data_IF_137365211749
#
_entry.id   IF_137365211749
#
_cell.length_a   1.000
_cell.length_b   1.000
_cell.length_c   1.000
_cell.angle_alpha   90.00
_cell.angle_beta   90.00
_cell.angle_gamma   90.00
#
_symmetry.space_group_name_H-M   'P 1'
#
loop_
_entity.id
_entity.type
_entity.pdbx_description
1 polymer ?
#
# COMPACT_ATOMS: atom_id res chain seq x y z
N UNK A 1 -6.60 -7.95 2.81
CA UNK A 1 -7.39 -7.47 2.31
C UNK A 1 -6.72 -6.54 1.66
N UNK A 2 -6.97 -6.49 -0.06
CA UNK A 2 -5.89 -6.15 -1.20
C UNK A 2 -6.44 -4.54 -1.14
N UNK A 3 -5.76 -3.87 -1.23
CA UNK A 3 -6.09 -2.17 -2.00
C UNK A 3 -4.82 -1.54 -2.55
N UNK A 4 -5.08 -0.63 -3.57
CA UNK A 4 -3.98 0.12 -4.13
C UNK A 4 -3.28 1.09 -3.08
N UNK A 5 -2.11 0.76 -3.58
CA UNK A 5 -0.88 1.49 -2.81
C UNK A 5 -1.18 3.13 -3.24
N UNK A 6 -1.47 3.61 -2.41
CA UNK A 6 -1.16 5.50 -2.63
C UNK A 6 -0.17 5.83 -1.61
N UNK A 7 -0.25 7.32 -1.89
CA UNK A 7 1.45 7.65 -0.88
C UNK A 7 0.14 7.74 0.64
N UNK A 8 -0.70 7.97 0.88
CA UNK A 8 -1.75 8.08 2.20
C UNK A 8 -1.47 7.02 2.62
N UNK A 9 -1.72 5.87 1.59
CA UNK A 9 -1.98 4.87 2.91
C UNK A 9 0.09 4.60 3.05
N UNK A 10 0.58 4.31 2.56
CA UNK A 10 1.98 4.28 2.16
C UNK A 10 2.08 5.68 3.95
N UNK A 11 1.95 6.94 4.06
CA UNK A 11 2.23 7.67 4.86
C UNK A 11 1.55 7.01 6.26
N UNK A 12 0.36 6.24 6.03
CA UNK A 12 -0.37 5.64 7.26
C UNK A 12 0.75 3.98 7.80
N UNK A 13 1.11 3.52 7.14
CA UNK A 13 1.63 2.00 7.31
C UNK A 13 3.06 2.35 8.19
N UNK A 14 3.79 3.75 7.87
CA UNK A 14 5.25 4.02 8.28
C UNK A 14 4.65 4.79 9.59
N UNK A 15 3.47 5.43 10.02
CA UNK A 15 2.98 5.76 11.40
C UNK A 15 3.08 4.95 12.11
N UNK A 16 2.16 3.53 11.43
CA UNK A 16 2.10 2.25 11.92
C UNK A 16 3.46 1.35 12.93
N UNK A 17 4.32 1.94 11.89
CA UNK A 17 5.89 1.15 12.73
C UNK A 17 6.30 0.11 11.70
N UNK A 18 5.25 0.18 10.26
CA UNK A 18 6.05 -0.83 9.06
C UNK A 18 6.94 -0.12 8.79
N UNK A 19 7.60 -1.24 8.03
CA UNK A 19 9.60 -0.71 7.75
C UNK A 19 9.65 -1.63 6.31
N UNK A 20 9.18 -2.42 5.89
CA UNK A 20 9.01 -3.09 4.92
C UNK A 20 7.75 -3.89 4.37
N UNK A 21 8.19 -3.89 2.64
CA UNK A 21 7.45 -5.10 2.12
C UNK A 21 7.65 -6.17 1.41
N UNK A 22 7.45 -7.26 1.88
CA UNK A 22 7.28 -8.39 0.84
C UNK A 22 7.01 -8.12 -0.44
N UNK A 23 7.22 -8.88 -1.36
CA UNK A 23 7.13 -8.13 -2.84
C UNK A 23 6.33 -9.39 -3.50
N UNK A 24 6.00 -9.45 -4.00
CA UNK A 24 5.31 -10.77 -5.01
C UNK A 24 4.94 -10.24 -6.39
N UNK A 25 5.93 -10.15 -7.86
CA UNK A 25 5.73 -9.66 -8.99
C UNK A 25 5.27 -11.12 -9.93
N UNK A 26 4.02 -10.86 -10.36
CA UNK A 26 3.44 -11.58 -11.89
C UNK A 26 2.75 -10.76 -12.63
N UNK A 27 2.60 -11.62 -14.10
CA UNK A 27 2.18 -11.14 -15.18
C UNK A 27 0.88 -10.90 -15.04
N UNK A 28 0.38 -9.91 -15.45
CA UNK A 28 -0.99 -10.05 -15.60
C UNK A 28 -2.01 -9.60 -17.16
N UNK A 29 -2.53 -9.35 -17.34
CA UNK A 29 -2.89 -9.31 -18.91
C UNK A 29 -4.04 -7.79 -18.62
N UNK A 30 -4.29 -7.02 -18.69
CA UNK A 30 -5.12 -6.15 -18.44
C UNK A 30 -4.90 -4.89 -19.40
N UNK A 31 -6.13 -4.13 -19.66
CA UNK A 31 -5.55 -3.01 -20.58
C UNK A 31 -5.07 -1.77 -20.47
N UNK A 32 -5.03 -1.44 -19.18
CA UNK A 32 -3.86 -0.62 -18.16
C UNK A 32 -2.85 -1.16 -17.59
N UNK A 33 -2.62 -2.51 -17.53
CA UNK A 33 -1.16 -3.46 -16.55
C UNK A 33 -0.77 -4.45 -17.40
N UNK A 34 0.19 -4.78 -17.47
CA UNK A 34 0.51 -5.46 -17.75
C UNK A 34 1.46 -6.49 -16.44
N UNK A 35 2.00 -5.65 -15.34
CA UNK A 35 2.72 -6.49 -14.13
C UNK A 35 1.81 -6.04 -13.03
N UNK A 36 1.84 -6.94 -12.24
CA UNK A 36 0.92 -7.03 -11.04
C UNK A 36 2.30 -7.56 -9.84
N UNK A 37 1.79 -6.32 -8.94
CA UNK A 37 3.07 -6.00 -7.85
C UNK A 37 1.87 -6.37 -6.38
N UNK A 38 2.35 -7.38 -5.97
CA UNK A 38 1.82 -7.06 -4.18
C UNK A 38 2.29 -7.23 -2.93
N UNK A 39 3.01 -6.64 -2.53
CA UNK A 39 3.14 -5.91 -1.36
C UNK A 39 2.40 -6.36 -0.30
N UNK A 40 3.07 -6.88 0.76
CA UNK A 40 2.69 -7.56 2.12
C UNK A 40 3.56 -6.62 3.52
N UNK A 41 2.86 -5.48 3.61
CA UNK A 41 3.60 -4.70 5.19
C UNK A 41 4.09 -5.73 6.51
N UNK A 42 5.19 -5.23 6.48
CA UNK A 42 5.82 -6.10 7.74
C UNK A 42 6.97 -5.20 8.47
N UNK A 43 6.77 -5.47 9.71
CA UNK A 43 7.34 -4.60 10.65
C UNK A 43 8.98 -5.16 11.29
N UNK A 44 9.13 -6.11 10.95
CA UNK A 44 10.64 -6.80 11.24
C UNK A 44 10.92 -6.69 10.15
N UNK A 45 12.62 -7.18 10.07
CA UNK A 45 13.46 -7.05 9.20
C UNK A 45 13.30 -8.58 8.42
N UNK A 46 12.58 -9.03 7.06
CA UNK A 46 12.38 -10.37 6.45
C UNK A 46 13.84 -10.71 6.11
N UNK A 47 13.82 -12.07 6.26
CA UNK A 47 14.98 -12.88 6.32
C UNK A 47 14.95 -13.72 5.02
N UNK A 48 16.02 -13.37 3.85
CA UNK A 48 15.80 -13.58 2.69
C UNK A 48 15.55 -15.28 2.01
N UNK A 49 16.18 -16.14 2.63
CA UNK A 49 16.22 -17.26 2.66
C UNK A 49 15.23 -18.05 3.73
N UNK A 50 14.10 -17.27 3.57
CA UNK A 50 12.64 -17.60 4.29
C UNK A 50 11.53 -17.16 4.21
N UNK A 51 11.14 -16.07 2.85
CA UNK A 51 10.45 -15.56 2.60
C UNK A 51 9.04 -16.62 2.36
N UNK A 52 7.96 -16.43 2.73
CA UNK A 52 6.71 -16.75 2.68
C UNK A 52 6.73 -16.74 1.07
N UNK A 53 6.13 -18.15 0.63
CA UNK A 53 5.51 -17.97 -0.62
C UNK A 53 3.87 -17.59 -0.25
N UNK A 54 3.66 -16.70 -1.59
CA UNK A 54 4.60 -16.37 -2.76
C UNK A 54 5.88 -15.11 -3.08
N UNK A 55 6.24 -15.05 -1.34
CA UNK A 55 6.69 -13.77 -1.88
C UNK A 55 8.27 -13.68 -2.40
N UNK A 56 9.09 -13.06 -3.36
CA UNK A 56 10.53 -13.23 -3.69
C UNK A 56 11.62 -12.50 -3.72
N UNK A 57 11.01 -11.09 -3.29
CA UNK A 57 11.61 -10.15 -2.95
C UNK A 57 10.93 -9.24 -1.77
N UNK A 58 11.76 -8.73 -1.20
CA UNK A 58 11.64 -7.60 0.13
C UNK A 58 11.96 -6.03 -0.53
N UNK A 59 11.53 -5.27 0.09
CA UNK A 59 11.89 -3.90 0.24
C UNK A 59 11.68 -2.76 1.07
N UNK A 60 12.66 -1.91 1.62
CA UNK A 60 12.73 -1.07 2.22
C UNK A 60 11.13 0.11 2.50
N UNK A 61 10.68 -0.16 3.22
CA UNK A 61 9.05 0.97 2.90
C UNK A 61 9.73 2.57 2.55
N UNK A 62 10.58 3.15 3.08
CA UNK A 62 11.20 4.54 3.09
C UNK A 62 11.65 4.70 1.58
N UNK A 63 11.87 3.72 0.68
CA UNK A 63 12.98 4.11 -0.63
C UNK A 63 11.62 3.64 -1.64
N UNK A 64 11.89 2.48 -2.80
CA UNK A 64 11.50 2.05 -3.89
C UNK A 64 9.31 2.31 -3.96
N UNK A 65 9.29 2.10 -2.67
CA UNK A 65 7.75 1.96 -2.53
C UNK A 65 7.08 3.36 -2.05
N UNK A 66 8.09 4.60 -2.04
CA UNK A 66 7.61 6.04 -1.97
C UNK A 66 7.13 6.27 -3.53
N UNK A 67 8.12 5.67 -4.40
CA UNK A 67 7.70 5.84 -5.90
C UNK A 67 6.60 5.33 -6.35
N UNK A 68 6.60 4.12 -5.89
CA UNK A 68 5.40 2.90 -6.54
C UNK A 68 4.03 3.50 -5.60
N UNK A 69 4.43 4.33 -5.03
CA UNK A 69 2.80 4.99 -4.26
C UNK A 69 2.35 6.36 -5.15
N UNK A 70 3.31 6.61 -6.12
CA UNK A 70 2.82 7.66 -6.95
C UNK A 70 2.38 7.11 -8.35
N UNK A 71 2.06 5.93 -8.65
CA UNK A 71 1.93 4.79 -9.56
C UNK A 71 3.33 4.69 -10.95
N UNK A 72 3.19 3.76 -10.89
CA UNK A 72 4.46 3.06 -12.22
C UNK A 72 3.25 2.82 -13.45
N UNK A 73 3.68 3.49 -14.72
CA UNK A 73 2.81 3.09 -16.02
C UNK A 73 2.75 2.00 -16.23
N UNK A 74 1.44 1.29 -16.65
CA UNK A 74 1.59 -0.30 -17.03
C UNK A 74 1.33 -1.33 -16.04
N UNK A 75 1.40 -0.53 -14.81
CA UNK A 75 1.93 -1.70 -13.75
C UNK A 75 0.68 -1.76 -11.79
N UNK A 76 0.07 -2.60 -11.98
CA UNK A 76 -1.16 -2.22 -10.82
C UNK A 76 -0.26 -2.99 -9.64
N UNK A 77 0.02 -1.83 -8.49
CA UNK A 77 0.76 -1.82 -7.33
C UNK A 77 -0.69 -2.14 -6.14
N UNK A 78 -0.55 -3.17 -5.48
CA UNK A 78 -1.53 -3.42 -4.76
C UNK A 78 -0.26 -3.65 -3.31
N UNK A 79 -1.63 -3.72 -1.80
CA UNK A 79 -1.10 -3.85 -0.49
C UNK A 79 -2.15 -4.57 0.12
N UNK A 80 -1.36 -5.57 0.43
CA UNK A 80 -2.21 -6.95 1.31
C UNK A 80 -2.22 -6.67 2.85
N UNK A 81 -2.92 -5.59 3.22
CA UNK A 81 -3.68 -5.25 4.58
C UNK A 81 -4.12 -6.29 5.55
N UNK A 82 -3.49 -6.30 6.70
CA UNK A 82 -4.14 -6.85 7.41
C UNK A 82 -5.78 -6.58 8.24
N UNK A 83 -6.45 -6.94 8.38
CA UNK A 83 -8.08 -6.87 8.52
C UNK A 83 -8.43 -5.47 9.23
N UNK A 84 -7.96 -5.58 10.67
CA UNK A 84 -7.46 -4.42 11.49
C UNK A 84 -6.81 -3.49 10.96
N UNK A 85 -5.87 -3.09 10.41
CA UNK A 85 -5.17 -2.20 9.88
C UNK A 85 -6.09 -1.72 8.54
N UNK A 86 -6.49 -2.23 7.53
CA UNK A 86 -7.62 -1.93 6.86
C UNK A 86 -8.66 -1.33 7.27
N UNK A 87 -9.28 -1.42 8.25
CA UNK A 87 -10.92 -1.23 9.05
C UNK A 87 -10.72 0.35 9.47
N UNK A 88 -9.34 0.83 9.85
CA UNK A 88 -8.70 1.81 10.94
C UNK A 88 -8.14 2.95 9.89
N UNK A 89 -7.68 2.49 7.99
CA UNK A 89 -7.27 3.17 7.40
C UNK A 89 -8.66 3.67 6.45
N UNK A 90 -9.53 2.93 6.54
CA UNK A 90 -11.15 3.17 5.81
C UNK A 90 -11.73 4.64 6.66
N UNK A 91 -11.45 4.00 8.21
CA UNK A 91 -12.69 4.73 9.19
C UNK A 91 -11.67 6.50 9.10
N UNK A 92 -10.36 6.70 8.83
CA UNK A 92 -9.61 7.71 8.70
C UNK A 92 -9.90 8.59 6.93
N UNK A 93 -10.18 7.89 6.32
CA UNK A 93 -10.45 8.33 5.02
C UNK A 93 -12.40 8.96 4.94
N UNK A 94 -12.87 8.70 5.98
CA UNK A 94 -14.78 9.08 6.35
C UNK A 94 -14.29 10.39 7.60
N UNK A 95 -13.29 10.21 8.21
CA UNK A 95 -13.21 11.27 8.85
C UNK A 95 -12.83 12.83 8.29
N UNK A 96 -11.68 12.75 7.30
CA UNK A 96 -11.61 13.84 7.17
C UNK A 96 -12.23 14.09 5.68
N UNK A 97 -12.92 13.57 5.19
CA UNK A 97 -14.35 13.80 3.93
C UNK A 97 -15.38 14.44 4.78
N UNK A 98 -15.35 14.76 6.32
CA UNK A 98 -15.99 15.33 6.59
C UNK A 98 -15.71 17.07 7.09
N UNK A 99 -14.67 17.00 7.56
CA UNK A 99 -14.10 18.55 7.35
C UNK A 99 -14.00 19.60 6.13
N UNK A 100 -13.91 18.88 4.92
CA UNK A 100 -14.25 19.85 3.32
C UNK A 100 -15.54 19.98 3.23
N UNK A 101 -16.27 19.68 3.84
CA UNK A 101 -17.65 19.84 3.65
C UNK A 101 -18.19 21.19 4.78
N UNK A 102 -17.91 21.78 5.60
CA UNK A 102 -18.12 22.46 6.19
C UNK A 102 -17.77 23.92 6.25
N UNK A 103 -17.25 23.94 4.87
CA UNK A 103 -16.41 25.22 4.43
C UNK A 103 -17.02 26.11 3.29
N UNK A 104 -18.21 25.45 3.29
CA UNK A 104 -19.70 26.00 1.78
C UNK A 104 -21.04 26.38 2.69
N UNK A 105 -21.29 26.85 3.86
CA UNK A 105 -22.58 27.66 4.20
C UNK A 105 -22.35 28.49 4.65
N UNK A 106 -21.69 29.75 4.59
CA UNK A 106 -22.11 31.07 4.60
C UNK A 106 -21.73 31.81 3.71
N UNK A 107 -22.57 32.12 2.82
CA UNK A 107 -23.49 33.12 1.83
C UNK A 107 -24.20 33.26 2.21
#
# INVERSE_FOLDING_TARGET
MITTLTPRLLGFLIKKGYKYFLSQTICIDREDAYVGITLKPVKKHPLLQKLPQPFSAYYSIIQEPVQMASGIKNTAITVDLQQSDAEKFESLKTTLNYDDKKSVSAG
#
